data_IF_256029199234
#
_entry.id   IF_256029199234
#
_cell.length_a   1.000
_cell.length_b   1.000
_cell.length_c   1.000
_cell.angle_alpha   90.00
_cell.angle_beta   90.00
_cell.angle_gamma   90.00
#
_symmetry.space_group_name_H-M   'P 1'
#
loop_
_entity.id
_entity.type
_entity.pdbx_description
1 polymer ?
#
# COMPACT_ATOMS: atom_id res chain seq x y z
N UNK A 1 -11.04 -3.03 14.40
CA UNK A 1 -11.92 -1.58 14.89
C UNK A 1 -11.36 -0.76 16.29
N UNK A 2 -10.38 -0.53 15.96
CA UNK A 2 -10.21 0.17 17.62
C UNK A 2 -9.43 1.48 16.79
N UNK A 3 -10.34 3.13 16.38
CA UNK A 3 -10.58 4.06 16.47
C UNK A 3 -9.35 5.20 17.33
N UNK A 4 -7.82 5.12 15.90
CA UNK A 4 -6.80 6.26 16.46
C UNK A 4 -7.78 7.64 16.84
N UNK A 5 -7.61 8.27 17.98
CA UNK A 5 -8.15 9.80 18.00
C UNK A 5 -7.81 10.91 16.45
N UNK A 6 -8.91 11.22 15.97
CA UNK A 6 -8.75 11.81 14.59
C UNK A 6 -8.82 11.06 13.66
N UNK A 7 -9.28 10.06 13.64
CA UNK A 7 -9.36 9.38 12.38
C UNK A 7 -10.40 9.22 11.53
N UNK A 8 -10.96 8.77 10.43
CA UNK A 8 -11.92 8.65 9.94
C UNK A 8 -11.91 7.36 9.25
N UNK A 9 -12.77 6.13 9.23
CA UNK A 9 -12.95 4.93 8.52
C UNK A 9 -14.10 4.61 7.41
N UNK A 10 -14.10 3.99 6.79
CA UNK A 10 -15.45 3.15 5.91
C UNK A 10 -14.59 2.00 5.55
N UNK A 11 -15.52 1.08 5.75
CA UNK A 11 -15.03 -0.22 5.98
C UNK A 11 -16.26 -0.90 5.49
N UNK A 12 -15.83 -2.48 4.38
CA UNK A 12 -16.58 -3.27 3.78
C UNK A 12 -17.15 -4.15 4.89
N UNK A 13 -18.03 -4.92 4.38
CA UNK A 13 -18.37 -6.50 5.36
C UNK A 13 -16.57 -7.24 5.44
N UNK A 14 -17.38 -7.56 7.17
CA UNK A 14 -15.71 -8.70 7.11
C UNK A 14 -14.51 -8.60 6.87
N UNK A 15 -13.82 -6.93 7.10
CA UNK A 15 -12.87 -6.24 6.91
C UNK A 15 -11.98 -6.52 8.20
N UNK A 16 -10.82 -6.42 8.41
CA UNK A 16 -10.45 -6.06 9.63
C UNK A 16 -8.96 -4.86 9.72
N UNK A 17 -9.11 -3.76 10.50
CA UNK A 17 -8.61 -2.60 10.40
C UNK A 17 -8.16 -2.90 11.99
N UNK A 18 -6.89 -1.84 12.01
CA UNK A 18 -6.34 -1.76 13.30
C UNK A 18 -5.25 -0.33 12.84
N UNK A 19 -5.35 0.86 13.50
CA UNK A 19 -5.18 1.70 12.85
C UNK A 19 -4.63 3.17 13.80
N UNK A 20 -3.45 3.50 13.58
CA UNK A 20 -2.93 5.06 14.08
C UNK A 20 -3.78 5.83 14.03
N UNK A 21 -3.59 7.28 15.02
CA UNK A 21 -4.12 8.40 15.48
C UNK A 21 -4.19 9.85 14.00
N UNK A 22 -5.16 9.72 13.39
CA UNK A 22 -5.08 10.57 12.62
C UNK A 22 -5.27 10.28 10.89
N UNK A 23 -5.17 9.00 10.77
CA UNK A 23 -5.13 7.96 9.71
C UNK A 23 -6.80 8.67 8.97
N UNK A 24 -6.72 8.22 8.01
CA UNK A 24 -7.90 8.12 6.95
C UNK A 24 -7.95 6.82 5.74
N UNK A 25 -8.76 6.09 6.37
CA UNK A 25 -9.25 4.91 5.24
C UNK A 25 -10.59 4.13 4.95
N UNK A 26 -10.26 3.98 4.00
CA UNK A 26 -11.75 2.84 3.19
C UNK A 26 -11.47 2.07 2.48
N UNK A 27 -11.73 1.04 3.28
CA UNK A 27 -11.82 -0.74 2.88
C UNK A 27 -12.51 -1.44 2.46
N UNK A 28 -12.42 -2.08 1.72
CA UNK A 28 -12.96 -3.27 0.92
C UNK A 28 -13.59 -4.21 1.91
N UNK A 29 -14.51 -5.01 0.92
CA UNK A 29 -15.42 -6.52 2.32
C UNK A 29 -13.62 -7.46 1.93
N UNK A 30 -13.73 -7.50 3.05
CA UNK A 30 -12.92 -9.28 3.24
C UNK A 30 -11.28 -8.80 3.39
N UNK A 31 -10.96 -7.19 3.37
CA UNK A 31 -9.56 -6.60 3.57
C UNK A 31 -9.03 -6.93 4.58
N UNK A 32 -8.02 -6.90 5.00
CA UNK A 32 -7.08 -6.37 6.12
C UNK A 32 -6.21 -5.39 5.80
N UNK A 33 -6.12 -4.41 7.60
CA UNK A 33 -5.00 -3.67 7.15
C UNK A 33 -4.80 -2.97 8.67
N UNK A 34 -3.77 -2.79 8.77
CA UNK A 34 -2.90 -2.52 9.61
C UNK A 34 -2.09 -1.10 9.57
N UNK A 35 -1.93 0.30 10.23
CA UNK A 35 -1.23 1.53 9.85
C UNK A 35 -1.11 2.00 10.60
N UNK A 36 0.08 3.05 10.55
CA UNK A 36 0.80 3.93 11.28
C UNK A 36 -0.04 5.09 11.57
N UNK A 37 0.09 6.08 12.27
CA UNK A 37 -0.23 7.22 12.58
C UNK A 37 -0.16 8.10 11.36
N UNK A 38 -1.02 8.65 10.74
CA UNK A 38 -1.64 9.79 9.81
C UNK A 38 -1.44 9.86 8.21
N UNK A 39 -1.93 8.24 7.87
CA UNK A 39 -1.69 7.72 7.05
C UNK A 39 -2.70 7.44 6.40
N UNK A 40 -3.28 7.45 4.55
CA UNK A 40 -3.89 8.15 4.27
C UNK A 40 -4.37 6.82 2.82
N UNK A 41 -5.23 6.21 3.38
CA UNK A 41 -5.14 4.71 3.00
C UNK A 41 -6.97 4.16 1.92
N UNK A 42 -6.51 3.49 1.11
CA UNK A 42 -7.94 3.04 0.43
C UNK A 42 -7.78 1.92 -0.58
N UNK A 43 -8.78 0.66 -0.15
CA UNK A 43 -8.23 -0.85 -0.19
C UNK A 43 -9.61 -1.43 -1.15
N UNK A 44 -8.83 -1.88 -2.36
CA UNK A 44 -10.06 -2.73 -2.69
C UNK A 44 -10.11 -4.06 -1.98
N UNK A 45 -11.45 -5.26 -2.08
CA UNK A 45 -11.82 -5.95 -1.93
C UNK A 45 -10.53 -7.39 -1.57
N UNK A 46 -10.63 -7.57 -0.50
CA UNK A 46 -9.70 -9.12 -0.39
C UNK A 46 -8.50 -8.56 -0.45
N UNK A 47 -7.76 -7.34 0.00
CA UNK A 47 -6.72 -6.70 -0.21
C UNK A 47 -6.61 -6.91 1.48
N UNK A 48 -4.69 -7.07 1.40
CA UNK A 48 -3.95 -6.93 3.18
C UNK A 48 -2.97 -6.05 2.95
N UNK A 49 -2.65 -5.56 3.98
CA UNK A 49 -1.99 -4.12 4.04
C UNK A 49 -1.42 -4.11 5.09
N UNK A 50 0.32 -3.98 5.61
CA UNK A 50 0.65 -3.55 6.91
C UNK A 50 1.35 -2.49 6.52
N UNK A 51 1.19 -1.08 7.09
CA UNK A 51 1.60 0.60 6.75
C UNK A 51 2.38 1.04 7.95
N UNK A 52 3.59 1.50 7.59
CA UNK A 52 4.11 2.81 8.18
C UNK A 52 3.35 3.98 8.48
N UNK A 53 3.81 4.81 9.40
CA UNK A 53 3.48 5.96 9.76
C UNK A 53 3.34 7.37 8.22
N UNK A 54 2.18 7.74 7.99
CA UNK A 54 2.62 9.22 7.49
C UNK A 54 2.75 8.59 5.79
N UNK A 55 2.37 6.80 5.31
CA UNK A 55 2.02 6.49 4.35
C UNK A 55 0.77 6.79 3.46
N UNK A 56 0.88 6.97 1.88
CA UNK A 56 -0.34 7.31 1.61
C UNK A 56 -0.45 6.28 0.27
N UNK A 57 -1.35 5.47 -0.02
CA UNK A 57 -1.71 4.53 -0.80
C UNK A 57 -2.92 4.07 -1.64
N UNK A 58 -3.04 3.70 -2.50
CA UNK A 58 -4.48 2.88 -2.97
C UNK A 58 -4.08 1.66 -3.73
N UNK A 59 -4.71 0.35 -3.16
CA UNK A 59 -4.82 -0.49 -3.74
C UNK A 59 -5.77 -1.06 -4.29
N UNK A 60 -5.60 -2.17 -5.64
CA UNK A 60 -6.42 -2.88 -6.37
C UNK A 60 -7.16 -3.81 -5.10
N UNK A 61 -8.09 -4.76 -6.08
CA UNK A 61 -8.49 -6.15 -5.38
C UNK A 61 -7.79 -6.99 -5.50
N UNK A 62 -7.39 -7.48 -4.09
CA UNK A 62 -6.68 -8.88 -3.83
C UNK A 62 -5.07 -9.10 -3.72
N UNK A 63 -4.31 -7.34 -3.46
CA UNK A 63 -3.40 -6.83 -3.35
C UNK A 63 -2.72 -7.23 -2.27
N UNK A 64 -1.68 -7.39 -2.19
CA UNK A 64 -0.84 -7.74 -0.81
C UNK A 64 0.10 -6.98 -0.61
N UNK A 65 0.38 -5.64 0.21
CA UNK A 65 1.49 -4.84 0.46
C UNK A 65 1.89 -4.39 1.66
N UNK A 66 3.02 -4.88 2.35
CA UNK A 66 4.36 -4.23 3.45
C UNK A 66 5.23 -3.10 3.37
N UNK A 67 5.03 -2.09 4.34
CA UNK A 67 5.57 -0.70 3.38
C UNK A 67 6.14 0.33 4.93
N UNK A 68 6.79 0.65 4.40
CA UNK A 68 8.09 1.56 5.08
C UNK A 68 7.46 3.17 5.43
N UNK A 69 8.03 3.83 6.15
CA UNK A 69 7.09 5.25 7.04
C UNK A 69 7.20 6.05 5.46
N UNK A 70 6.04 7.11 5.21
CA UNK A 70 6.15 7.68 4.29
C UNK A 70 6.39 7.26 3.03
N UNK A 71 5.84 6.04 2.36
CA UNK A 71 6.04 5.59 1.15
C UNK A 71 4.70 6.05 0.56
N UNK A 72 4.69 6.14 -0.83
CA UNK A 72 3.71 6.95 -1.74
C UNK A 72 3.61 5.91 -2.62
N UNK A 73 2.19 4.97 -2.65
CA UNK A 73 1.85 4.06 -3.81
C UNK A 73 0.63 3.61 -4.50
N UNK A 74 0.68 3.42 -5.59
CA UNK A 74 -0.42 3.00 -6.33
C UNK A 74 -0.29 1.86 -6.85
N UNK A 75 -1.17 0.89 -6.33
CA UNK A 75 -0.94 -0.68 -7.18
C UNK A 75 -1.87 -1.07 -7.76
N UNK A 76 -2.12 -1.48 -9.01
CA UNK A 76 -3.40 -2.38 -9.62
C UNK A 76 -3.94 -3.72 -9.05
N UNK A 77 -4.80 -4.25 -9.48
CA UNK A 77 -4.98 -5.66 -8.83
C UNK A 77 -4.12 -6.95 -9.00
N UNK A 78 -3.98 -7.49 -7.65
CA UNK A 78 -3.27 -8.81 -7.64
C UNK A 78 -1.92 -9.05 -7.52
N UNK A 79 -1.34 -6.96 -6.97
CA UNK A 79 -0.02 -6.88 -7.01
C UNK A 79 0.35 -7.87 -5.34
N UNK A 80 1.93 -7.67 -5.55
CA UNK A 80 2.35 -8.24 -4.02
C UNK A 80 3.57 -7.03 -4.13
N UNK A 81 3.71 -6.60 -3.45
CA UNK A 81 4.55 -5.39 -2.92
C UNK A 81 5.40 -5.46 -1.22
N UNK A 82 6.38 -5.00 -1.33
CA UNK A 82 7.75 -5.19 -0.06
C UNK A 82 8.42 -3.99 -0.55
N UNK A 83 8.32 -2.55 0.45
CA UNK A 83 8.74 -1.52 0.70
C UNK A 83 10.37 -0.78 1.56
N UNK A 84 10.88 -0.78 1.17
CA UNK A 84 11.51 0.15 2.31
C UNK A 84 10.93 1.96 2.50
N UNK A 85 11.07 2.31 3.52
CA UNK A 85 10.72 3.91 3.67
C UNK A 85 11.05 4.78 2.60
N UNK A 86 9.92 5.51 2.17
CA UNK A 86 10.45 7.06 1.35
C UNK A 86 10.09 6.34 0.02
N UNK A 87 9.76 5.54 -0.33
CA UNK A 87 9.48 4.94 -1.76
C UNK A 87 8.23 5.96 -2.14
N UNK A 88 8.55 5.92 -3.72
CA UNK A 88 7.12 5.79 -4.15
C UNK A 88 7.23 5.27 -5.35
N UNK A 89 5.98 4.52 -5.96
CA UNK A 89 5.80 3.39 -6.47
C UNK A 89 4.33 3.62 -7.68
N UNK A 90 3.84 3.03 -8.77
CA UNK A 90 2.90 3.02 -9.80
C UNK A 90 3.02 1.70 -10.57
N UNK A 91 1.79 1.04 -9.94
CA UNK A 91 2.29 -0.48 -10.64
C UNK A 91 0.94 -0.81 -11.43
N UNK A 92 1.59 -1.85 -12.31
CA UNK A 92 0.15 -2.66 -12.62
C UNK A 92 -0.02 -3.66 -12.55
N UNK A 93 -1.49 -4.25 -12.89
CA UNK A 93 -2.13 -5.52 -11.89
C UNK A 93 -1.34 -6.95 -12.08
N UNK A 94 -0.94 -7.36 -11.36
CA UNK A 94 -0.39 -8.52 -11.02
C UNK A 94 1.44 -8.59 -11.03
N UNK A 95 1.84 -7.18 -10.70
CA UNK A 95 3.24 -7.24 -10.33
C UNK A 95 3.72 -7.91 -9.07
N UNK A 96 5.16 -8.15 -9.01
CA UNK A 96 5.33 -8.11 -7.95
C UNK A 96 6.41 -7.47 -7.62
N UNK A 97 7.15 -6.95 -6.55
CA UNK A 97 8.03 -5.91 -6.56
C UNK A 97 8.70 -6.15 -4.98
N UNK A 98 9.79 -5.87 -4.96
CA UNK A 98 10.65 -5.60 -3.78
C UNK A 98 11.82 -4.44 -3.75
N UNK A 99 11.19 -3.27 -3.02
CA UNK A 99 12.49 -2.34 -3.19
C UNK A 99 13.09 -1.77 -1.98
N UNK A 100 14.06 -0.99 -2.00
CA UNK A 100 14.92 -0.17 -0.80
C UNK A 100 14.20 1.03 -0.61
N UNK A 101 14.67 1.58 0.48
CA UNK A 101 14.13 2.66 0.79
C UNK A 101 14.50 3.69 -0.06
N UNK A 102 13.88 4.90 -0.55
CA UNK A 102 13.92 5.68 -1.13
C UNK A 102 13.87 5.52 -2.85
N UNK A 103 13.34 4.29 -3.18
CA UNK A 103 13.21 3.89 -4.50
C UNK A 103 12.39 5.13 -5.30
N UNK A 104 12.31 4.89 -6.87
CA UNK A 104 11.11 5.53 -7.64
C UNK A 104 10.85 4.34 -8.54
N UNK A 105 9.93 3.89 -8.25
CA UNK A 105 9.46 3.13 -9.71
C UNK A 105 8.03 3.51 -10.47
N UNK A 106 7.92 2.81 -11.44
CA UNK A 106 6.73 2.89 -12.39
C UNK A 106 6.89 1.84 -13.25
N UNK A 107 6.41 0.62 -13.08
CA UNK A 107 6.03 -0.41 -13.75
C UNK A 107 4.93 -0.93 -14.63
N UNK A 108 4.53 -1.55 -15.72
CA UNK A 108 3.33 -1.66 -16.25
C UNK A 108 2.88 -3.28 -15.88
N UNK A 109 1.60 -4.47 -16.61
CA UNK A 109 1.13 -5.04 -15.81
C UNK A 109 2.46 -6.21 -15.89
N UNK A 110 2.10 -6.94 -15.21
CA UNK A 110 2.96 -8.72 -15.14
C UNK A 110 4.70 -8.40 -14.93
N UNK A 111 4.74 -6.62 -14.34
CA UNK A 111 6.30 -7.42 -13.88
C UNK A 111 6.79 -7.75 -12.58
N UNK A 112 8.26 -8.39 -12.25
CA UNK A 112 8.70 -8.79 -11.41
C UNK A 112 9.98 -8.37 -11.34
N UNK A 113 10.31 -7.66 -9.73
CA UNK A 113 11.29 -6.51 -9.79
C UNK A 113 12.44 -6.69 -8.58
N UNK A 114 13.23 -6.70 -8.25
CA UNK A 114 13.67 -6.54 -6.76
C UNK A 114 15.03 -5.78 -6.88
N UNK A 115 14.88 -4.66 -6.48
CA UNK A 115 16.03 -3.57 -6.34
C UNK A 115 16.39 -2.87 -5.15
N UNK A 116 17.43 -1.86 -5.08
CA UNK A 116 18.07 -1.65 -4.03
C UNK A 116 17.92 -0.22 -3.42
N UNK A 117 18.29 0.27 -2.51
CA UNK A 117 17.92 1.79 -1.79
C UNK A 117 18.01 2.65 -3.12
N UNK A 118 17.39 3.70 -2.89
CA UNK A 118 17.57 5.02 -4.27
C UNK A 118 17.72 4.67 -5.77
N UNK A 119 16.90 3.12 -6.09
CA UNK A 119 16.71 3.13 -7.40
C UNK A 119 16.20 4.04 -8.13
N UNK A 120 16.06 4.34 -9.10
CA UNK A 120 14.81 5.16 -10.10
C UNK A 120 14.67 3.94 -11.36
N UNK A 121 13.22 3.45 -11.42
CA UNK A 121 12.99 3.00 -12.88
C UNK A 121 11.64 3.22 -13.48
N UNK A 122 11.46 3.16 -14.76
CA UNK A 122 10.31 3.45 -15.08
C UNK A 122 10.02 2.16 -16.16
N UNK A 123 9.54 1.61 -16.32
CA UNK A 123 8.93 0.83 -17.55
C UNK A 123 7.81 0.48 -17.89
N UNK A 124 7.24 1.07 -18.97
CA UNK A 124 6.03 0.90 -19.66
C UNK A 124 6.34 -0.45 -20.46
N UNK A 125 5.13 -1.29 -20.27
CA UNK A 125 5.03 -2.79 -21.01
C UNK A 125 4.26 -2.64 -21.88
#
# INVERSE_FOLDING_TARGET
MEEGPGSVMEEGPGSVMEEGPGSVMEEGPGSVMEEGPGSVMEEGPGSVMEEGPGSVMEEGPGSVMEEGPGSVMEEGPGSVMEEGPGSVMEEGPGSVMEEGPGSVMEEGPGSVMEEGPGSVMERHH
#
